data_IF_429836420761
#
_entry.id   IF_429836420761
#
_cell.length_a   1.000
_cell.length_b   1.000
_cell.length_c   1.000
_cell.angle_alpha   90.00
_cell.angle_beta   90.00
_cell.angle_gamma   90.00
#
_symmetry.space_group_name_H-M   'P 1'
#
loop_
_entity.id
_entity.type
_entity.pdbx_description
1 polymer ?
#
# COMPACT_ATOMS: atom_id res chain seq x y z
N UNK A 1 4.46 -14.88 39.18
CA UNK A 1 4.83 -13.67 37.78
C UNK A 1 4.03 -12.64 38.24
N UNK A 2 4.34 -11.51 38.35
CA UNK A 2 3.59 -9.97 38.25
C UNK A 2 2.87 -10.03 37.47
N UNK A 3 1.27 -9.91 36.92
CA UNK A 3 0.48 -9.54 35.68
C UNK A 3 0.65 -8.39 35.36
N UNK A 4 1.56 -6.87 36.21
CA UNK A 4 1.72 -6.25 34.94
C UNK A 4 3.21 -5.89 35.22
N UNK A 5 3.82 -6.98 34.82
CA UNK A 5 5.66 -6.60 34.34
C UNK A 5 5.40 -6.09 33.00
N UNK A 6 6.13 -4.53 32.80
CA UNK A 6 6.11 -4.63 31.77
C UNK A 6 6.84 -5.04 30.75
N UNK A 7 6.07 -5.13 29.27
CA UNK A 7 7.12 -5.35 27.86
C UNK A 7 8.70 -5.10 28.20
N UNK A 8 9.59 -6.54 28.00
CA UNK A 8 10.41 -6.01 27.32
C UNK A 8 10.85 -5.43 26.65
N UNK A 9 12.28 -4.76 26.26
CA UNK A 9 12.35 -3.35 25.58
C UNK A 9 12.68 -4.02 24.53
N UNK A 10 11.97 -3.91 23.04
CA UNK A 10 12.61 -3.68 22.20
C UNK A 10 14.09 -3.84 21.82
N UNK A 11 14.68 -4.72 20.79
CA UNK A 11 15.87 -5.16 20.79
C UNK A 11 16.42 -4.19 19.72
N UNK A 12 15.70 -3.42 18.94
CA UNK A 12 16.51 -2.08 18.28
C UNK A 12 15.48 -1.02 17.85
N UNK A 13 16.22 0.50 17.48
CA UNK A 13 15.29 1.23 17.52
C UNK A 13 13.91 0.97 17.15
N UNK A 14 13.78 0.45 16.00
CA UNK A 14 12.97 -0.15 14.93
C UNK A 14 11.26 -0.36 15.71
N UNK A 15 11.85 -1.30 16.62
CA UNK A 15 10.60 -1.72 17.42
C UNK A 15 9.87 -0.87 18.39
N UNK A 16 10.12 0.25 18.62
CA UNK A 16 9.93 1.67 19.25
C UNK A 16 8.40 2.33 17.74
N UNK A 17 7.66 1.47 17.93
CA UNK A 17 6.57 2.20 17.27
C UNK A 17 5.77 3.45 17.16
N UNK A 18 5.16 3.79 16.26
CA UNK A 18 4.50 5.27 16.55
C UNK A 18 3.78 5.45 16.12
N UNK A 19 2.00 6.14 15.90
CA UNK A 19 1.03 6.60 16.00
C UNK A 19 1.53 6.44 14.41
N UNK A 20 0.63 6.82 13.44
CA UNK A 20 0.61 7.20 12.08
C UNK A 20 0.11 8.35 11.96
N UNK A 21 -0.58 8.31 12.50
CA UNK A 21 -1.25 9.55 12.20
C UNK A 21 -2.18 9.82 13.14
N UNK A 22 -3.15 10.99 13.57
CA UNK A 22 -4.07 11.34 14.33
C UNK A 22 -5.37 10.90 13.72
N UNK A 23 -5.90 10.24 12.30
CA UNK A 23 -6.39 9.71 11.83
C UNK A 23 -6.50 8.44 11.79
N UNK A 24 -5.42 7.93 12.17
CA UNK A 24 -4.61 6.39 11.74
C UNK A 24 -4.25 5.53 13.06
N UNK A 25 -4.65 5.56 14.07
CA UNK A 25 -3.70 5.18 14.94
C UNK A 25 -3.29 3.70 15.30
N UNK A 26 -3.35 3.48 13.66
CA UNK A 26 -2.26 1.95 13.47
C UNK A 26 -0.66 2.39 13.87
N UNK A 27 0.17 1.60 14.32
CA UNK A 27 1.32 1.40 14.87
C UNK A 27 2.35 1.31 13.99
N UNK A 28 2.93 2.05 13.50
CA UNK A 28 4.51 1.53 12.49
C UNK A 28 6.03 2.06 13.02
N UNK A 29 6.40 1.30 11.93
CA UNK A 29 8.10 1.41 12.59
C UNK A 29 8.53 2.48 12.30
N UNK A 30 9.51 3.12 13.07
CA UNK A 30 9.57 5.11 12.38
C UNK A 30 10.54 4.79 11.26
N UNK A 31 10.99 3.62 10.51
CA UNK A 31 11.22 3.77 9.10
C UNK A 31 10.41 2.85 8.64
N UNK A 32 9.91 3.35 7.10
CA UNK A 32 9.07 2.51 6.20
C UNK A 32 10.09 2.00 5.52
N UNK A 33 9.69 0.67 5.07
CA UNK A 33 10.75 0.01 3.87
C UNK A 33 9.83 0.18 2.61
N UNK A 34 10.71 1.21 1.66
CA UNK A 34 10.32 0.79 0.41
C UNK A 34 10.28 -0.12 -0.50
N UNK A 35 9.38 -0.79 -1.56
CA UNK A 35 9.31 -2.05 -1.93
C UNK A 35 9.95 -1.86 -3.28
N UNK A 36 10.13 -0.80 -3.77
CA UNK A 36 10.84 -0.12 -5.03
C UNK A 36 11.70 -1.55 -5.83
N UNK A 37 12.18 -2.06 -4.63
CA UNK A 37 13.76 -2.37 -4.89
C UNK A 37 13.42 -3.93 -4.82
N UNK A 38 12.45 -4.30 -4.47
CA UNK A 38 12.13 -5.83 -4.22
C UNK A 38 11.62 -6.52 -6.02
N UNK A 39 12.04 -7.21 -5.74
CA UNK A 39 11.86 -7.71 -7.24
C UNK A 39 13.10 -7.49 -8.28
N UNK A 40 13.50 -7.90 -9.34
CA UNK A 40 14.42 -8.01 -10.51
C UNK A 40 14.05 -7.65 -11.93
N UNK A 41 13.01 -7.25 -11.83
CA UNK A 41 12.02 -7.01 -13.44
C UNK A 41 12.63 -5.44 -14.13
N UNK A 42 13.07 -4.98 -12.80
CA UNK A 42 13.68 -3.61 -13.27
C UNK A 42 15.25 -3.16 -12.70
N UNK A 43 15.73 -4.65 -12.47
CA UNK A 43 17.46 -4.15 -11.77
C UNK A 43 18.64 -3.46 -12.62
N UNK A 44 17.97 -2.79 -13.95
CA UNK A 44 18.65 -1.80 -14.48
C UNK A 44 18.73 -0.47 -13.64
N UNK A 45 17.12 -0.05 -12.84
CA UNK A 45 17.57 0.93 -12.93
C UNK A 45 17.16 0.96 -10.86
N UNK A 46 16.83 0.51 -10.20
CA UNK A 46 16.82 -0.29 -8.90
C UNK A 46 17.77 -1.21 -8.26
N UNK A 47 19.10 -2.09 -9.07
CA UNK A 47 19.77 -2.56 -8.67
C UNK A 47 19.05 -4.01 -8.68
N UNK A 48 20.28 -5.08 -8.96
CA UNK A 48 19.62 -6.60 -8.64
C UNK A 48 19.60 -6.59 -6.97
N UNK A 49 17.90 -7.37 -6.75
CA UNK A 49 17.51 -7.56 -5.40
C UNK A 49 18.28 -9.20 -5.69
N UNK A 50 19.16 -10.02 -4.91
CA UNK A 50 19.83 -11.07 -4.72
C UNK A 50 19.18 -11.55 -3.92
N UNK A 51 17.93 -11.56 -2.63
CA UNK A 51 17.31 -11.93 -1.93
C UNK A 51 16.65 -11.33 -1.26
N UNK A 52 15.31 -11.36 -1.80
CA UNK A 52 13.93 -10.66 -1.22
C UNK A 52 13.47 -10.69 0.25
N UNK A 53 14.03 -12.18 0.49
CA UNK A 53 13.14 -12.89 1.64
C UNK A 53 13.97 -12.52 2.81
N UNK A 54 15.66 -12.34 2.57
CA UNK A 54 16.88 -12.27 3.16
C UNK A 54 16.55 -10.97 3.94
N UNK A 55 16.08 -9.85 2.98
CA UNK A 55 16.25 -8.44 3.11
C UNK A 55 14.91 -7.83 4.36
N UNK A 56 13.96 -9.12 3.72
CA UNK A 56 12.01 -8.60 4.73
C UNK A 56 12.26 -9.54 5.86
N UNK A 57 13.14 -10.52 6.12
CA UNK A 57 13.95 -10.90 7.30
C UNK A 57 14.40 -10.40 8.16
N UNK A 58 15.52 -9.95 7.41
CA UNK A 58 15.78 -8.90 7.99
C UNK A 58 15.35 -7.39 8.77
N UNK A 59 14.82 -7.07 8.37
CA UNK A 59 13.60 -5.85 8.35
C UNK A 59 13.06 -6.26 9.41
N UNK A 60 12.16 -6.97 9.19
CA UNK A 60 11.26 -7.54 10.47
C UNK A 60 12.36 -8.04 11.37
N UNK A 61 12.95 -9.18 11.67
CA UNK A 61 14.01 -9.15 12.58
C UNK A 61 14.19 -7.47 13.71
N UNK A 62 14.39 -6.90 12.87
CA UNK A 62 14.97 -5.63 14.28
C UNK A 62 13.50 -4.79 14.55
N UNK A 63 12.50 -5.18 14.52
CA UNK A 63 11.21 -4.70 14.09
C UNK A 63 10.73 -3.61 13.26
N UNK A 64 10.96 -3.65 12.45
CA UNK A 64 10.36 -3.32 11.39
C UNK A 64 9.02 -3.83 10.71
N UNK A 65 7.80 -3.14 10.38
CA UNK A 65 6.61 -3.64 10.42
C UNK A 65 5.80 -2.96 9.38
N UNK A 66 6.19 -2.00 8.36
CA UNK A 66 5.57 -0.83 7.66
C UNK A 66 6.76 -1.13 6.61
N UNK A 67 5.95 -1.44 5.68
CA UNK A 67 5.82 -1.98 4.08
C UNK A 67 5.14 -0.96 3.26
N UNK A 68 6.04 -0.25 2.46
CA UNK A 68 5.41 0.56 1.28
C UNK A 68 5.66 0.01 -0.66
N UNK A 69 4.74 -0.48 -0.77
CA UNK A 69 5.25 -1.36 -2.47
C UNK A 69 4.33 -0.22 -3.55
N UNK A 70 3.63 -0.68 -4.53
CA UNK A 70 2.95 -0.17 -5.56
C UNK A 70 2.30 -1.46 -6.62
N UNK A 71 1.05 -1.27 -7.41
CA UNK A 71 0.47 -2.29 -8.25
C UNK A 71 1.66 -2.62 -9.38
N UNK A 72 2.68 -1.68 -9.38
CA UNK A 72 3.41 -1.72 -10.86
C UNK A 72 4.83 -1.98 -10.61
N UNK A 73 5.53 -1.54 -9.05
CA UNK A 73 6.85 -1.76 -8.87
C UNK A 73 7.01 -3.49 -9.56
N UNK A 74 8.59 -2.88 -9.90
CA UNK A 74 8.82 -4.21 -10.93
C UNK A 74 7.96 -5.30 -11.32
N UNK A 75 7.63 -4.55 -12.39
CA UNK A 75 6.45 -5.29 -13.29
C UNK A 75 5.73 -6.25 -12.50
N UNK A 76 5.33 -5.56 -11.05
CA UNK A 76 4.45 -6.72 -9.99
C UNK A 76 4.76 -7.36 -9.18
N UNK A 77 6.06 -7.64 -9.93
CA UNK A 77 7.34 -8.35 -8.80
C UNK A 77 7.18 -8.20 -6.91
N UNK A 78 7.18 -6.92 -6.73
CA UNK A 78 7.36 -6.73 -5.36
C UNK A 78 6.19 -7.12 -4.29
N UNK A 79 4.82 -6.73 -4.81
CA UNK A 79 3.50 -7.10 -4.25
C UNK A 79 3.85 -8.69 -3.81
N UNK A 80 4.02 -9.54 -5.40
CA UNK A 80 4.43 -10.99 -5.50
C UNK A 80 5.23 -11.38 -4.31
N UNK A 81 6.22 -11.18 -4.17
CA UNK A 81 7.20 -11.20 -3.64
C UNK A 81 6.37 -10.78 -2.17
N UNK A 82 6.24 -9.94 -1.57
CA UNK A 82 6.06 -9.43 -0.10
C UNK A 82 5.15 -10.02 0.38
N UNK A 83 3.81 -10.80 -0.59
CA UNK A 83 2.56 -11.12 0.45
C UNK A 83 3.14 -13.13 0.33
N UNK A 84 4.00 -13.94 -0.97
CA UNK A 84 4.60 -14.67 -1.06
C UNK A 84 5.29 -14.61 1.11
N UNK A 85 6.36 -14.00 0.67
CA UNK A 85 6.92 -13.66 2.12
C UNK A 85 6.02 -13.52 3.83
N UNK A 86 5.22 -12.90 3.51
CA UNK A 86 4.14 -13.04 4.59
C UNK A 86 3.52 -13.93 5.00
N UNK A 87 2.50 -14.80 3.51
CA UNK A 87 2.18 -16.05 3.79
C UNK A 87 3.00 -17.32 4.64
N UNK A 88 4.48 -17.20 4.23
CA UNK A 88 5.41 -18.06 4.24
C UNK A 88 5.77 -17.70 5.91
N UNK A 89 5.98 -16.65 6.39
CA UNK A 89 6.34 -16.42 7.75
C UNK A 89 5.39 -16.12 8.42
N UNK A 90 3.91 -16.59 7.92
CA UNK A 90 2.88 -15.80 9.04
C UNK A 90 2.72 -14.61 9.81
N UNK A 91 3.24 -13.92 8.87
CA UNK A 91 3.29 -11.86 9.44
C UNK A 91 2.46 -11.69 9.34
N UNK A 92 1.34 -11.53 8.67
CA UNK A 92 0.74 -10.64 7.60
C UNK A 92 0.06 -9.38 9.05
N UNK A 93 -0.80 -9.96 9.98
CA UNK A 93 -1.44 -9.50 10.84
C UNK A 93 -0.28 -8.34 11.52
N UNK A 94 0.83 -8.64 11.77
CA UNK A 94 2.34 -7.96 12.55
C UNK A 94 2.57 -6.72 11.20
N UNK A 95 2.66 -6.86 10.28
CA UNK A 95 2.82 -6.08 9.12
C UNK A 95 1.67 -4.90 9.26
N UNK A 96 1.84 -3.31 8.67
CA UNK A 96 1.29 -2.27 7.67
C UNK A 96 1.74 -2.54 6.19
N UNK A 97 0.87 -3.04 5.56
CA UNK A 97 1.48 -2.84 3.98
C UNK A 97 0.65 -1.68 3.43
N UNK A 98 1.20 -0.90 2.84
CA UNK A 98 0.89 -0.02 1.87
C UNK A 98 0.80 -0.78 0.20
N UNK A 99 0.02 0.01 -0.25
CA UNK A 99 -0.06 -0.21 -1.95
C UNK A 99 -0.69 0.50 -2.40
N UNK A 100 -0.01 0.92 -4.11
CA UNK A 100 -0.90 2.62 -4.75
C UNK A 100 -1.61 1.72 -5.94
N UNK A 101 -2.33 2.32 -6.52
CA UNK A 101 -3.36 2.41 -7.61
C UNK A 101 -3.45 3.55 -8.58
N UNK A 102 -3.53 3.68 -9.37
CA UNK A 102 -2.90 4.71 -11.06
C UNK A 102 -1.80 4.57 -11.76
N UNK A 103 -0.77 3.77 -11.53
CA UNK A 103 0.04 3.76 -12.29
C UNK A 103 -0.54 2.34 -13.20
N UNK A 104 0.32 2.50 -14.70
CA UNK A 104 0.26 1.43 -15.75
C UNK A 104 0.36 0.03 -15.46
N UNK A 105 0.19 -0.74 -14.52
CA UNK A 105 0.53 -2.06 -14.03
C UNK A 105 0.69 -2.91 -14.98
N UNK A 106 0.21 -3.15 -16.28
CA UNK A 106 0.21 -4.19 -17.15
C UNK A 106 1.12 -3.65 -18.26
N UNK A 107 1.55 -2.25 -18.22
CA UNK A 107 2.31 -2.25 -19.02
C UNK A 107 3.67 -3.19 -19.68
N UNK A 108 4.04 -3.91 -19.30
CA UNK A 108 4.81 -4.83 -19.20
C UNK A 108 4.49 -6.49 -19.87
N UNK A 109 3.39 -6.46 -20.04
CA UNK A 109 2.44 -7.97 -20.54
C UNK A 109 1.29 -7.05 -21.32
N UNK A 110 2.20 -6.47 -22.46
CA UNK A 110 1.09 -5.49 -23.33
C UNK A 110 1.08 -7.36 -24.68
N UNK A 111 1.80 -7.76 -25.29
CA UNK A 111 1.48 -8.38 -25.80
C UNK A 111 0.56 -10.10 -25.64
N UNK A 112 0.30 -10.12 -24.32
CA UNK A 112 -0.36 -10.98 -23.57
C UNK A 112 -1.68 -10.51 -22.98
N UNK A 113 -2.56 -9.10 -22.86
CA UNK A 113 -3.44 -8.53 -22.50
C UNK A 113 -3.03 -7.06 -23.38
N UNK A 114 -3.87 -6.94 -24.68
CA UNK A 114 -3.78 -6.08 -25.72
C UNK A 114 -4.73 -4.94 -25.82
N UNK A 115 -6.07 -5.01 -24.73
CA UNK A 115 -6.88 -3.65 -24.03
C UNK A 115 -6.04 -3.51 -22.91
N UNK A 116 -5.41 -2.50 -22.60
CA UNK A 116 -4.72 -1.96 -21.26
C UNK A 116 -5.30 -0.50 -20.81
N UNK A 117 -6.06 0.53 -21.49
CA UNK A 117 -6.37 1.33 -21.59
C UNK A 117 -7.05 2.16 -19.99
N UNK A 118 -7.50 0.81 -19.27
CA UNK A 118 -8.11 0.92 -18.09
C UNK A 118 -7.37 0.27 -16.98
N UNK A 119 -6.26 0.12 -17.08
CA UNK A 119 -5.13 -0.09 -16.12
C UNK A 119 -4.44 0.67 -15.09
N UNK A 120 -4.56 1.81 -15.60
CA UNK A 120 -3.58 3.16 -15.32
C UNK A 120 -5.11 3.74 -15.20
N UNK A 121 -4.41 5.26 -14.48
CA UNK A 121 -5.15 6.44 -13.85
C UNK A 121 -6.18 6.57 -13.07
N UNK A 122 -7.07 7.40 -12.63
CA UNK A 122 -7.53 7.49 -11.61
C UNK A 122 -9.05 6.99 -11.23
N UNK A 123 -9.54 6.54 -12.73
CA UNK A 123 -10.96 6.34 -12.84
C UNK A 123 -11.40 4.57 -11.50
N UNK A 124 -12.87 4.77 -11.25
CA UNK A 124 -12.90 3.49 -10.35
C UNK A 124 -13.14 2.20 -11.23
N UNK A 125 -12.85 2.11 -12.36
CA UNK A 125 -12.71 0.84 -13.06
C UNK A 125 -11.16 0.36 -13.12
N UNK A 126 -10.39 1.31 -12.69
CA UNK A 126 -8.94 1.21 -12.77
C UNK A 126 -8.66 0.89 -10.89
N UNK A 127 -8.98 1.66 -10.83
CA UNK A 127 -9.08 1.13 -8.95
C UNK A 127 -9.62 -0.04 -8.47
N UNK A 128 -10.58 0.01 -8.93
CA UNK A 128 -11.54 -1.52 -8.79
C UNK A 128 -10.97 -2.67 -8.78
N UNK A 129 -9.98 -2.62 -10.66
CA UNK A 129 -9.20 -3.85 -11.00
C UNK A 129 -7.83 -4.02 -10.43
N UNK A 130 -7.01 -2.41 -10.19
CA UNK A 130 -5.76 -2.53 -9.50
C UNK A 130 -5.78 -3.09 -7.72
N UNK A 131 -6.83 -2.95 -6.96
CA UNK A 131 -7.03 -3.03 -5.46
C UNK A 131 -7.35 -4.83 -6.17
N UNK A 132 -7.83 -5.42 -6.25
CA UNK A 132 -8.67 -6.56 -6.52
C UNK A 132 -7.40 -7.25 -7.39
N UNK A 133 -6.42 -6.96 -7.70
CA UNK A 133 -4.94 -7.65 -8.25
C UNK A 133 -4.10 -7.75 -7.81
N UNK A 134 -3.80 -6.31 -6.87
CA UNK A 134 -2.91 -6.12 -5.41
C UNK A 134 -3.10 -7.06 -4.27
N UNK A 135 -4.11 -7.56 -3.80
CA UNK A 135 -5.16 -8.40 -2.98
C UNK A 135 -4.22 -10.26 -3.55
N UNK A 136 -5.12 -10.12 -4.60
CA UNK A 136 -3.91 -11.60 -5.33
C UNK A 136 -2.95 -11.38 -4.71
N UNK A 137 -2.14 -10.92 -5.30
CA UNK A 137 -0.87 -10.71 -5.23
C UNK A 137 0.22 -10.80 -3.85
N UNK A 138 -0.53 -9.68 -2.81
CA UNK A 138 0.05 -9.90 -1.56
C UNK A 138 -0.64 -10.56 -0.63
N UNK A 139 -1.78 -11.67 -1.59
CA UNK A 139 -2.22 -12.84 -0.44
C UNK A 139 -2.76 -12.96 0.56
N UNK A 140 -3.53 -11.95 0.71
CA UNK A 140 -4.02 -10.67 1.74
C UNK A 140 -5.64 -10.51 1.15
N UNK A 141 -6.57 -10.39 2.36
CA UNK A 141 -7.86 -10.39 2.01
C UNK A 141 -8.12 -8.60 2.40
N UNK A 142 -7.16 -7.76 2.98
CA UNK A 142 -6.65 -6.11 3.17
C UNK A 142 -5.64 -5.74 3.04
N UNK A 143 -5.72 -4.62 2.40
CA UNK A 143 -4.84 -3.09 2.46
C UNK A 143 -4.31 -2.29 3.49
N UNK A 144 -3.48 -2.25 4.82
CA UNK A 144 -3.77 -1.66 5.71
C UNK A 144 -3.70 0.02 4.82
N UNK A 145 -2.92 0.56 3.50
CA UNK A 145 -3.46 1.77 3.55
C UNK A 145 -3.10 1.70 1.98
N UNK A 146 -4.21 2.34 1.33
CA UNK A 146 -4.46 2.48 -0.52
C UNK A 146 -4.06 3.61 -0.56
N UNK A 147 -2.89 4.07 -1.45
CA UNK A 147 -2.39 5.26 -1.69
C UNK A 147 -3.18 5.66 -2.90
N UNK A 148 -3.68 7.01 -3.46
CA UNK A 148 -3.63 7.40 -4.88
C UNK A 148 -2.40 7.62 -5.26
N UNK A 149 -1.66 6.88 -6.45
CA UNK A 149 -0.14 7.10 -6.32
C UNK A 149 0.48 8.83 -7.17
N UNK A 150 -0.73 9.61 -7.83
CA UNK A 150 -0.83 10.53 -8.25
C UNK A 150 -2.19 11.04 -8.89
N UNK A 151 -2.13 12.25 -8.81
CA UNK A 151 -3.09 12.92 -9.57
C UNK A 151 -3.02 12.73 -11.33
N UNK A 152 -4.01 12.77 -12.27
CA UNK A 152 -4.34 11.67 -13.37
C UNK A 152 -4.56 13.09 -14.32
N UNK A 153 -6.07 14.17 -13.85
CA UNK A 153 -6.59 15.14 -14.01
C UNK A 153 -7.74 14.76 -14.87
N UNK A 154 -7.73 13.37 -14.87
CA UNK A 154 -8.93 12.15 -16.39
C UNK A 154 -10.66 12.38 -15.71
N UNK A 155 -9.99 12.03 -14.49
CA UNK A 155 -10.84 11.69 -13.09
C UNK A 155 -11.66 12.77 -11.95
N UNK A 156 -13.02 13.03 -11.91
CA UNK A 156 -13.06 14.13 -10.64
C UNK A 156 -13.09 13.67 -9.60
N UNK A 157 -13.17 14.44 -8.54
CA UNK A 157 -12.57 14.48 -7.05
C UNK A 157 -13.84 13.57 -6.52
N UNK A 158 -14.78 13.53 -7.10
CA UNK A 158 -16.42 12.94 -6.21
C UNK A 158 -16.54 11.72 -6.84
N UNK A 159 -16.04 11.13 -7.97
CA UNK A 159 -15.82 9.56 -8.44
C UNK A 159 -14.49 9.25 -7.91
N UNK A 160 -13.33 9.22 -7.69
CA UNK A 160 -12.43 9.12 -6.66
C UNK A 160 -12.70 8.55 -5.14
N UNK A 161 -13.80 9.98 -4.53
CA UNK A 161 -13.95 9.68 -3.46
C UNK A 161 -14.91 8.61 -2.87
N UNK A 162 -16.01 8.39 -4.02
CA UNK A 162 -16.74 6.99 -3.76
C UNK A 162 -16.11 5.81 -4.20
N UNK A 163 -15.64 5.79 -4.72
CA UNK A 163 -14.83 4.68 -5.40
C UNK A 163 -13.73 3.70 -3.39
N UNK A 164 -13.02 5.03 -3.41
CA UNK A 164 -12.45 5.01 -2.44
C UNK A 164 -12.64 4.41 -0.89
N UNK A 165 -14.17 4.95 -0.74
CA UNK A 165 -15.43 5.02 0.20
C UNK A 165 -15.95 3.54 0.04
N UNK A 166 -15.93 3.40 -0.95
CA UNK A 166 -16.69 1.61 -1.10
C UNK A 166 -15.60 0.40 -0.97
N UNK A 167 -14.47 0.78 -1.51
CA UNK A 167 -13.14 -0.48 -0.74
C UNK A 167 -13.43 -0.40 0.91
N UNK A 168 -13.34 1.22 1.30
CA UNK A 168 -13.33 1.02 3.01
C UNK A 168 -14.30 0.71 3.42
N UNK A 169 -16.07 0.65 3.21
CA UNK A 169 -16.98 -0.15 3.35
C UNK A 169 -17.05 -1.28 3.52
N UNK A 170 -16.10 -2.00 1.58
CA UNK A 170 -15.81 -3.47 1.74
C UNK A 170 -14.94 -4.07 2.71
N UNK A 171 -14.43 -3.04 3.46
CA UNK A 171 -12.97 -3.83 4.11
C UNK A 171 -11.87 -4.32 3.52
N UNK A 172 -12.12 -4.20 2.37
CA UNK A 172 -10.64 -4.52 1.64
C UNK A 172 -9.64 -3.60 1.77
N UNK A 173 -9.37 -2.19 2.33
CA UNK A 173 -8.91 -1.20 2.36
C UNK A 173 -8.77 -0.85 4.08
N UNK A 174 -8.32 -0.58 4.63
CA UNK A 174 -8.18 -0.16 6.25
C UNK A 174 -8.16 1.26 6.03
N UNK A 175 -7.07 2.24 5.45
CA UNK A 175 -6.47 3.23 5.61
C UNK A 175 -6.49 3.82 4.38
N UNK A 176 -6.68 5.37 3.96
CA UNK A 176 -6.51 6.02 2.63
C UNK A 176 -5.33 6.46 2.22
N UNK A 177 -4.45 6.93 1.94
CA UNK A 177 -3.48 8.18 1.32
C UNK A 177 -3.27 8.51 -0.05
N UNK A 178 -2.86 9.40 -0.37
CA UNK A 178 -2.48 10.11 -1.80
C UNK A 178 -1.29 10.71 -2.09
N UNK A 179 -0.18 10.58 -2.90
CA UNK A 179 0.86 10.77 -3.38
C UNK A 179 0.96 11.63 -4.43
N UNK A 180 1.99 12.19 -4.91
CA UNK A 180 2.36 13.19 -6.00
C UNK A 180 1.04 13.81 -6.35
N UNK A 181 -0.06 14.71 -5.59
CA UNK A 181 -1.31 15.42 -6.01
C UNK A 181 -1.20 17.00 -5.38
N UNK A 182 -1.87 17.82 -6.14
CA UNK A 182 -1.69 18.87 -5.76
C UNK A 182 -2.07 19.53 -4.74
N UNK A 183 -1.76 19.69 -3.43
CA UNK A 183 -2.64 20.32 -2.26
C UNK A 183 -3.97 21.09 -2.38
N UNK A 184 -4.36 21.96 -3.61
CA UNK A 184 -5.84 21.93 -3.72
C UNK A 184 -6.56 21.00 -3.81
N UNK A 185 -6.14 19.49 -4.77
CA UNK A 185 -7.13 18.90 -4.52
C UNK A 185 -7.08 17.77 -3.72
N UNK A 186 -6.04 17.65 -2.80
CA UNK A 186 -5.98 17.14 -1.52
C UNK A 186 -7.54 17.95 -0.42
N UNK A 187 -7.45 18.89 -0.50
CA UNK A 187 -8.44 19.83 0.10
C UNK A 187 -9.54 20.27 -0.22
N UNK A 188 -10.15 19.65 -1.49
CA UNK A 188 -10.75 19.42 -2.22
C UNK A 188 -11.82 17.48 -1.51
N UNK A 189 -10.94 17.17 -1.74
CA UNK A 189 -10.74 15.86 -1.30
C UNK A 189 -11.65 15.30 0.03
N UNK A 190 -10.42 16.38 0.63
CA UNK A 190 -11.09 15.89 2.37
C UNK A 190 -12.46 16.92 2.46
N UNK A 191 -12.38 17.96 1.72
CA UNK A 191 -14.00 18.74 1.75
C UNK A 191 -15.21 17.90 1.58
N UNK A 192 -15.10 17.08 0.52
CA UNK A 192 -15.71 15.79 -0.18
C UNK A 192 -16.63 15.25 0.52
N UNK A 193 -16.06 14.90 2.00
CA UNK A 193 -15.81 13.92 3.01
C UNK A 193 -17.27 14.91 3.58
N UNK A 194 -17.13 15.75 4.12
CA UNK A 194 -18.55 16.51 4.72
C UNK A 194 -19.85 16.40 4.17
N UNK A 195 -19.56 16.06 2.65
CA UNK A 195 -21.00 17.16 1.65
C UNK A 195 -21.45 15.25 1.66
N UNK A 196 -20.82 14.36 1.56
CA UNK A 196 -21.63 13.04 1.17
C UNK A 196 -21.57 11.70 2.61
N UNK A 197 -21.19 11.75 3.55
CA UNK A 197 -21.48 11.39 4.91
C UNK A 197 -20.24 10.41 4.28
N UNK A 198 -19.60 10.33 3.81
CA UNK A 198 -18.43 9.23 3.48
C UNK A 198 -17.28 9.36 4.69
N UNK A 199 -16.94 7.98 4.79
CA UNK A 199 -16.49 7.48 5.79
C UNK A 199 -15.06 7.55 5.22
N UNK A 200 -14.24 8.51 5.01
CA UNK A 200 -12.90 9.00 4.56
C UNK A 200 -12.11 9.18 5.61
N UNK A 201 -11.80 8.81 6.77
CA UNK A 201 -11.30 9.61 7.68
C UNK A 201 -9.81 10.26 7.55
N UNK A 202 -9.14 9.62 6.54
CA UNK A 202 -7.67 9.31 6.46
C UNK A 202 -7.32 10.15 5.17
N UNK A 203 -7.24 10.41 4.37
CA UNK A 203 -6.71 11.09 2.95
C UNK A 203 -5.83 12.57 3.22
#
# INVERSE_FOLDING_TARGET
MSLFQPPPKPNSPMGYHRVLSPNAAVKVSPICLGGISIGNSWAEYTGKNQDPFELLDAFFKIGGNFIDTSNVYNSEDSEKLIGKWMEERGTRDQMVIATKYSAHYRAHDRENTPLQTNFLGNSVKSMHVSVRCSLEKLRTDYIDILYVHWWDFTTSVEEVMRGLHAHVMAKEVLYLGISDTPAWIVVKANACKFRFGLDCNHL
#
